data_IF_026928458587
#
_entry.id   IF_026928458587
#
_cell.length_a   1.000
_cell.length_b   1.000
_cell.length_c   1.000
_cell.angle_alpha   90.00
_cell.angle_beta   90.00
_cell.angle_gamma   90.00
#
_symmetry.space_group_name_H-M   'P 1'
#
loop_
_entity.id
_entity.type
_entity.pdbx_description
1 polymer ?
#
# COMPACT_ATOMS: atom_id res chain seq x y z
N UNK A 1 32.12 -13.97 -32.37
CA UNK A 1 30.69 -14.26 -32.04
C UNK A 1 30.19 -13.63 -31.39
N UNK A 2 29.53 -12.73 -31.51
CA UNK A 2 28.43 -11.65 -31.05
C UNK A 2 27.85 -11.96 -29.74
N UNK A 3 28.29 -11.08 -29.14
CA UNK A 3 27.52 -10.92 -27.63
C UNK A 3 27.62 -9.94 -27.21
N UNK A 4 25.84 -9.43 -28.01
CA UNK A 4 25.21 -8.34 -27.53
C UNK A 4 24.40 -8.63 -26.45
N UNK A 5 24.75 -8.22 -25.47
CA UNK A 5 23.61 -8.69 -24.17
C UNK A 5 24.11 -7.94 -23.51
N UNK A 6 24.81 -6.27 -23.73
CA UNK A 6 25.18 -5.35 -22.80
C UNK A 6 24.54 -4.29 -22.78
N UNK A 7 22.93 -4.47 -22.72
CA UNK A 7 22.39 -2.81 -22.57
C UNK A 7 21.94 -3.07 -20.87
N UNK A 8 22.16 -2.38 -20.11
CA UNK A 8 21.50 -1.88 -18.88
C UNK A 8 20.78 -0.64 -18.87
N UNK A 9 19.71 -0.30 -18.59
CA UNK A 9 19.08 0.94 -18.68
C UNK A 9 18.60 1.51 -20.28
N UNK A 10 17.79 0.62 -20.87
CA UNK A 10 16.32 1.30 -20.83
C UNK A 10 15.45 1.10 -19.50
N UNK A 11 14.80 2.42 -19.23
CA UNK A 11 13.50 2.51 -18.12
C UNK A 11 12.57 1.59 -18.94
N UNK A 12 12.12 0.48 -18.41
CA UNK A 12 10.88 -0.22 -18.09
C UNK A 12 9.96 0.69 -18.66
N UNK A 13 9.69 1.91 -18.38
CA UNK A 13 8.56 2.99 -18.51
C UNK A 13 8.52 3.29 -20.35
N UNK A 14 9.35 2.33 -20.94
CA UNK A 14 8.99 2.81 -22.55
C UNK A 14 7.37 2.19 -22.64
N UNK A 15 6.72 3.12 -22.96
CA UNK A 15 4.77 2.72 -22.83
C UNK A 15 5.11 1.77 -24.65
N UNK A 16 5.06 0.68 -24.16
CA UNK A 16 4.96 0.05 -25.60
C UNK A 16 3.99 -1.31 -25.27
N UNK A 17 3.40 -1.05 -26.51
CA UNK A 17 1.88 -1.44 -26.63
C UNK A 17 1.61 -2.99 -26.13
N UNK A 18 2.91 -3.98 -25.92
CA UNK A 18 2.51 -4.91 -26.00
C UNK A 18 1.70 -5.85 -24.02
N UNK A 19 0.91 -6.58 -23.80
CA UNK A 19 0.54 -6.91 -23.04
C UNK A 19 1.63 -7.98 -22.45
N UNK A 20 1.39 -8.17 -21.46
CA UNK A 20 2.51 -8.89 -20.18
C UNK A 20 1.77 -10.29 -20.20
N UNK A 21 2.57 -11.45 -21.19
CA UNK A 21 1.96 -13.02 -21.01
C UNK A 21 2.02 -13.31 -19.67
N UNK A 22 1.16 -13.52 -19.14
CA UNK A 22 0.86 -14.29 -17.67
C UNK A 22 -0.20 -15.28 -17.92
N UNK A 23 -1.15 -14.68 -18.89
CA UNK A 23 -2.56 -16.31 -19.22
C UNK A 23 -1.79 -17.70 -19.47
N UNK A 24 -0.86 -17.51 -19.47
CA UNK A 24 -0.07 -19.24 -19.97
C UNK A 24 0.50 -19.49 -18.40
N UNK A 25 0.51 -18.69 -17.48
CA UNK A 25 1.09 -18.69 -16.06
C UNK A 25 0.12 -20.07 -15.69
N UNK A 26 1.23 -20.56 -14.42
CA UNK A 26 -0.10 -21.44 -13.98
C UNK A 26 -0.28 -21.04 -12.75
N UNK A 27 -1.36 -21.28 -12.38
CA UNK A 27 -2.69 -21.12 -11.39
C UNK A 27 -2.13 -21.23 -9.79
N UNK A 28 -1.81 -20.23 -8.75
CA UNK A 28 -1.54 -20.75 -7.62
C UNK A 28 -2.65 -21.35 -6.87
N UNK A 29 -2.35 -22.40 -6.28
CA UNK A 29 -2.87 -23.32 -5.38
C UNK A 29 -3.83 -22.50 -4.17
N UNK A 30 -3.24 -21.72 -4.05
CA UNK A 30 -3.65 -20.94 -3.21
C UNK A 30 -3.53 -19.48 -3.22
N UNK A 31 -4.30 -18.73 -3.96
CA UNK A 31 -4.14 -17.20 -4.32
C UNK A 31 -3.88 -16.06 -2.90
N UNK A 32 -3.24 -16.20 -2.15
CA UNK A 32 -3.11 -15.38 -0.98
C UNK A 32 -1.76 -14.21 -1.40
N UNK A 33 -1.52 -13.32 -0.78
CA UNK A 33 -0.52 -12.13 -0.63
C UNK A 33 0.03 -13.03 0.52
N UNK A 34 1.54 -12.79 0.12
CA UNK A 34 2.84 -13.46 0.47
C UNK A 34 3.85 -12.60 0.72
N UNK A 35 4.15 -12.59 1.97
CA UNK A 35 4.95 -11.67 2.77
C UNK A 35 6.50 -12.27 2.29
N UNK A 36 7.42 -11.34 2.08
CA UNK A 36 8.96 -11.82 1.50
C UNK A 36 10.15 -11.20 2.02
N UNK A 37 10.76 -11.53 2.27
CA UNK A 37 12.38 -11.04 2.60
C UNK A 37 12.74 -10.46 1.09
N UNK A 38 14.39 -9.50 1.58
CA UNK A 38 14.87 -9.19 0.07
C UNK A 38 15.10 -10.62 -0.72
N UNK A 39 15.99 -11.36 0.17
CA UNK A 39 16.48 -12.94 -0.03
C UNK A 39 15.72 -14.01 -1.09
N UNK A 40 14.38 -13.99 -0.23
CA UNK A 40 13.31 -14.81 -1.28
C UNK A 40 12.75 -14.03 -2.27
N UNK A 41 12.81 -12.52 -2.55
CA UNK A 41 12.36 -11.80 -3.75
C UNK A 41 13.69 -11.85 -5.30
N UNK A 42 15.11 -11.96 -4.32
CA UNK A 42 16.13 -12.28 -5.32
C UNK A 42 16.23 -13.72 -5.63
N UNK A 43 15.89 -14.26 -4.67
CA UNK A 43 15.81 -16.07 -5.06
C UNK A 43 14.77 -16.41 -6.52
N UNK A 44 13.17 -15.51 -6.23
CA UNK A 44 12.29 -15.48 -7.13
C UNK A 44 12.90 -15.04 -8.73
N UNK A 45 13.24 -13.92 -8.72
CA UNK A 45 14.15 -13.28 -10.22
C UNK A 45 15.28 -14.14 -10.62
N UNK A 46 15.35 -14.97 -10.07
CA UNK A 46 16.35 -16.11 -10.69
C UNK A 46 15.68 -17.59 -11.29
N UNK A 47 14.17 -17.76 -10.76
CA UNK A 47 13.43 -18.67 -11.19
C UNK A 47 13.16 -18.57 -12.28
N UNK A 48 13.19 -19.89 -12.84
CA UNK A 48 12.41 -20.64 -14.53
C UNK A 48 11.18 -21.31 -14.10
N UNK A 49 10.47 -21.28 -15.02
CA UNK A 49 9.49 -22.64 -14.81
C UNK A 49 10.65 -23.71 -15.82
N UNK A 50 10.08 -24.65 -15.15
CA UNK A 50 10.11 -25.98 -15.97
C UNK A 50 10.06 -26.70 -17.59
N UNK A 51 8.79 -26.18 -17.29
CA UNK A 51 7.74 -26.30 -18.68
C UNK A 51 8.27 -25.07 -20.02
N UNK A 52 9.01 -23.61 -19.29
CA UNK A 52 9.42 -22.94 -20.04
C UNK A 52 8.33 -22.16 -20.20
N UNK A 53 6.62 -22.04 -19.21
CA UNK A 53 5.76 -21.37 -19.44
C UNK A 53 6.22 -19.89 -18.56
N UNK A 54 6.05 -18.34 -19.33
CA UNK A 54 6.32 -17.77 -17.86
C UNK A 54 5.53 -17.32 -16.83
N UNK A 55 5.85 -17.19 -15.67
CA UNK A 55 5.82 -16.77 -14.76
C UNK A 55 5.60 -14.79 -14.47
N UNK A 56 4.25 -14.91 -13.78
CA UNK A 56 3.96 -13.60 -13.84
C UNK A 56 3.99 -12.94 -11.98
N UNK A 57 4.49 -12.19 -10.92
CA UNK A 57 4.45 -11.71 -10.01
C UNK A 57 4.06 -10.16 -9.85
N UNK A 58 3.01 -9.62 -9.00
CA UNK A 58 2.91 -8.66 -8.82
C UNK A 58 3.94 -8.20 -7.59
N UNK A 59 4.69 -7.24 -7.29
CA UNK A 59 5.38 -7.10 -5.77
C UNK A 59 4.79 -5.84 -5.46
N UNK A 60 5.01 -5.35 -4.34
CA UNK A 60 4.54 -4.22 -3.19
C UNK A 60 5.64 -3.86 -2.44
N UNK A 61 6.61 -2.83 -2.64
CA UNK A 61 7.71 -2.64 -1.91
C UNK A 61 7.24 -1.42 -0.58
N UNK A 62 6.90 -1.95 0.29
CA UNK A 62 6.19 -1.09 1.24
C UNK A 62 6.97 -0.55 2.49
N UNK A 63 7.04 0.66 2.75
CA UNK A 63 7.51 0.54 4.44
C UNK A 63 6.08 0.64 5.09
N UNK A 64 6.17 0.13 6.75
CA UNK A 64 5.62 0.45 7.73
C UNK A 64 4.93 2.10 8.26
N UNK A 65 6.19 2.63 7.73
CA UNK A 65 5.94 3.91 8.48
C UNK A 65 5.58 5.06 7.11
N UNK A 66 5.25 4.68 6.09
CA UNK A 66 4.17 5.55 4.78
C UNK A 66 3.31 5.32 4.81
N UNK A 67 2.62 6.21 5.28
CA UNK A 67 1.26 6.50 4.87
C UNK A 67 0.78 6.56 3.28
N UNK A 68 1.34 6.72 2.39
CA UNK A 68 1.21 5.90 0.80
C UNK A 68 1.15 4.43 0.73
N UNK A 69 1.83 4.05 1.73
CA UNK A 69 2.08 2.46 1.55
C UNK A 69 0.74 1.95 2.70
N UNK A 70 0.47 2.75 3.48
CA UNK A 70 -0.83 2.03 4.18
C UNK A 70 -2.63 2.09 3.91
N UNK A 71 -2.38 3.33 2.46
CA UNK A 71 -3.46 3.39 1.93
C UNK A 71 -3.72 2.24 0.72
N UNK A 72 -2.64 1.57 0.45
CA UNK A 72 -2.46 0.76 -0.48
C UNK A 72 -2.66 -0.87 -0.54
N UNK A 73 -2.50 -0.86 0.84
CA UNK A 73 -2.25 -2.23 1.63
C UNK A 73 -3.05 -3.16 1.54
N UNK A 74 -4.53 -2.48 1.76
CA UNK A 74 -5.77 -3.13 1.81
C UNK A 74 -6.04 -3.47 0.42
N UNK A 75 -5.99 -2.36 -0.70
CA UNK A 75 -6.63 -2.88 -2.58
C UNK A 75 -5.43 -4.24 -2.13
N UNK A 76 -4.00 -3.70 -1.95
CA UNK A 76 -3.07 -4.81 -3.03
C UNK A 76 -3.57 -6.42 -1.93
N UNK A 77 -3.42 -6.74 -0.95
CA UNK A 77 -3.84 -7.99 0.01
C UNK A 77 -5.00 -8.43 -0.63
N UNK A 78 -6.53 -7.85 -1.42
CA UNK A 78 -7.33 -8.57 -2.25
C UNK A 78 -6.79 -8.87 -2.95
N UNK A 79 -5.65 -7.94 -4.00
CA UNK A 79 -5.54 -8.52 -5.63
C UNK A 79 -5.51 -9.82 -5.89
N UNK A 80 -4.73 -10.62 -4.84
CA UNK A 80 -4.46 -12.18 -5.11
C UNK A 80 -5.65 -13.13 -5.68
N UNK A 81 -6.35 -12.61 -5.02
CA UNK A 81 -7.77 -13.38 -5.00
C UNK A 81 -8.64 -13.02 -6.76
N UNK A 82 -8.41 -11.71 -7.44
CA UNK A 82 -8.85 -11.73 -8.36
C UNK A 82 -7.47 -12.29 -9.61
N UNK A 83 -6.59 -12.38 -9.27
CA UNK A 83 -5.92 -13.07 -10.29
C UNK A 83 -4.99 -14.00 -9.94
N UNK A 84 -5.81 -15.14 -9.32
CA UNK A 84 -4.67 -16.69 -8.91
C UNK A 84 -3.33 -16.83 -9.99
N UNK A 85 -3.38 -16.44 -11.26
CA UNK A 85 -2.30 -16.65 -12.14
C UNK A 85 -1.05 -15.43 -11.99
N UNK A 86 -1.43 -14.62 -11.09
CA UNK A 86 -0.41 -13.84 -10.37
C UNK A 86 0.07 -13.77 -9.21
N UNK A 87 1.63 -13.96 -8.86
CA UNK A 87 1.69 -14.54 -7.56
C UNK A 87 2.09 -12.85 -6.90
N UNK A 88 1.27 -12.90 -5.87
CA UNK A 88 1.49 -11.40 -4.85
C UNK A 88 2.25 -11.78 -4.14
N UNK A 89 3.38 -10.71 -4.01
CA UNK A 89 4.03 -10.06 -2.96
C UNK A 89 4.61 -9.08 -2.15
N UNK A 90 4.19 -9.03 -0.85
CA UNK A 90 4.91 -7.59 -0.27
C UNK A 90 5.85 -7.76 0.61
N UNK A 91 7.01 -6.70 0.15
CA UNK A 91 8.56 -6.74 0.38
C UNK A 91 8.43 -5.53 1.55
N UNK A 92 8.99 -5.89 2.75
CA UNK A 92 9.06 -4.38 3.61
C UNK A 92 10.57 -3.97 3.48
N UNK A 93 10.50 -2.92 3.00
CA UNK A 93 12.33 -2.17 2.76
C UNK A 93 12.71 -1.96 4.19
N UNK A 94 12.31 -1.44 5.45
CA UNK A 94 12.17 -1.29 6.18
C UNK A 94 13.23 -2.19 7.04
N UNK A 95 12.94 -3.08 7.21
CA UNK A 95 13.74 -4.83 7.77
C UNK A 95 15.25 -4.36 7.53
N UNK A 96 15.75 -4.08 6.48
CA UNK A 96 16.96 -3.18 6.19
C UNK A 96 18.13 -4.55 5.44
N UNK A 97 19.25 -4.10 5.52
CA UNK A 97 20.34 -5.13 5.23
C UNK A 97 20.78 -5.45 3.65
N UNK A 98 22.34 -6.20 3.22
CA UNK A 98 23.22 -6.06 1.90
C UNK A 98 22.25 -5.88 0.81
N UNK A 99 20.84 -7.43 1.54
CA UNK A 99 20.56 -7.69 0.20
C UNK A 99 18.92 -6.80 -0.03
N UNK A 100 18.70 -6.18 0.80
CA UNK A 100 17.71 -5.07 0.38
C UNK A 100 17.82 -3.58 -0.40
N UNK A 101 19.68 -3.19 -0.38
CA UNK A 101 20.39 -2.76 -1.15
C UNK A 101 20.49 -2.95 -2.12
N UNK A 102 20.93 -3.95 -1.92
CA UNK A 102 21.17 -5.10 -3.78
C UNK A 102 19.85 -4.45 -4.39
N UNK A 103 18.63 -5.32 -3.98
CA UNK A 103 17.58 -5.40 -4.60
C UNK A 103 16.91 -3.72 -4.84
N UNK A 104 17.23 -2.71 -4.15
CA UNK A 104 17.03 -1.26 -4.47
C UNK A 104 17.64 -0.86 -5.39
N UNK A 105 19.24 -0.71 -5.60
CA UNK A 105 19.92 -0.50 -6.67
C UNK A 105 20.09 -1.62 -7.57
N UNK A 106 19.57 -2.72 -7.50
CA UNK A 106 19.37 -3.80 -8.52
C UNK A 106 18.16 -3.18 -9.71
N UNK A 107 17.52 -2.85 -8.82
CA UNK A 107 15.86 -2.76 -9.53
C UNK A 107 15.41 -1.14 -9.61
N UNK A 108 16.22 -0.42 -8.85
CA UNK A 108 16.12 0.94 -8.79
C UNK A 108 14.72 1.41 -8.02
N UNK A 109 14.36 0.52 -6.99
CA UNK A 109 13.72 1.46 -5.75
C UNK A 109 14.00 2.49 -5.03
N UNK A 110 13.47 3.63 -5.37
CA UNK A 110 13.38 5.04 -4.70
C UNK A 110 12.64 5.11 -3.90
N UNK A 111 11.30 5.05 -3.95
CA UNK A 111 10.45 5.17 -3.06
C UNK A 111 9.57 4.38 -2.50
N UNK A 112 8.77 4.46 -1.26
CA UNK A 112 7.74 3.53 -1.47
C UNK A 112 6.44 3.99 -1.27
N UNK A 113 5.28 4.03 -1.37
CA UNK A 113 4.91 2.61 -2.20
C UNK A 113 5.93 2.32 -3.57
N UNK A 114 6.13 1.03 -4.17
CA UNK A 114 6.73 1.26 -5.42
C UNK A 114 5.49 -0.45 -5.63
N UNK A 115 4.92 -0.45 -6.32
CA UNK A 115 4.20 -1.72 -7.00
C UNK A 115 5.05 -1.74 -8.39
N UNK A 116 5.35 -2.96 -8.43
CA UNK A 116 5.68 -3.46 -10.19
C UNK A 116 5.01 -4.78 -10.31
N UNK A 117 5.04 -5.24 -11.56
CA UNK A 117 4.82 -6.27 -12.22
C UNK A 117 6.25 -6.92 -12.80
N UNK A 118 6.46 -8.27 -12.69
CA UNK A 118 7.37 -9.14 -13.18
C UNK A 118 6.82 -10.16 -14.06
N UNK A 119 7.68 -10.30 -14.92
CA UNK A 119 7.94 -11.36 -15.77
C UNK A 119 9.10 -12.53 -15.83
N UNK A 120 8.98 -13.39 -15.72
CA UNK A 120 10.17 -13.87 -15.43
C UNK A 120 11.45 -13.64 -14.80
N UNK A 121 11.11 -13.08 -13.23
CA UNK A 121 11.97 -12.34 -12.78
C UNK A 121 12.62 -11.12 -12.93
N UNK A 122 11.94 -10.30 -14.48
CA UNK A 122 12.52 -9.37 -14.29
C UNK A 122 11.41 -8.30 -14.41
N UNK A 123 11.60 -7.21 -13.56
CA UNK A 123 10.55 -6.22 -13.38
C UNK A 123 9.99 -5.46 -14.73
N UNK A 124 8.86 -5.96 -15.76
CA UNK A 124 8.31 -5.63 -16.93
C UNK A 124 7.95 -4.15 -16.73
N UNK A 125 7.03 -3.99 -15.61
CA UNK A 125 6.16 -2.54 -15.76
C UNK A 125 6.21 -2.00 -14.13
N UNK A 126 6.17 -0.74 -14.10
CA UNK A 126 5.75 -0.16 -12.83
C UNK A 126 4.94 0.65 -12.64
N UNK A 127 3.81 0.59 -11.73
CA UNK A 127 2.32 1.56 -11.55
C UNK A 127 2.88 2.50 -10.95
N UNK A 128 2.45 3.48 -11.43
CA UNK A 128 2.53 5.14 -11.04
C UNK A 128 1.34 5.79 -11.15
N UNK A 129 -0.02 4.86 -11.08
CA UNK A 129 -1.39 5.13 -11.14
C UNK A 129 -1.71 5.70 -9.40
N UNK A 130 -2.99 6.11 -9.37
CA UNK A 130 -3.48 6.08 -8.12
C UNK A 130 -4.14 4.49 -7.62
N UNK A 131 -2.94 3.89 -7.25
CA UNK A 131 -3.30 2.08 -6.65
C UNK A 131 -4.24 2.07 -5.24
N UNK A 132 -4.52 3.10 -5.00
CA UNK A 132 -5.15 3.12 -3.43
C UNK A 132 -6.73 2.51 -3.40
N UNK A 133 -7.19 2.19 -4.67
CA UNK A 133 -8.89 1.35 -4.55
C UNK A 133 -8.38 0.56 -5.40
N UNK A 134 -8.69 -0.45 -4.99
CA UNK A 134 -8.90 -1.58 -5.57
C UNK A 134 -9.09 -1.92 -7.32
N UNK A 135 -10.47 -1.15 -7.58
CA UNK A 135 -10.60 -1.04 -8.81
C UNK A 135 -9.57 -0.77 -9.98
N UNK A 136 -8.96 0.77 -9.44
CA UNK A 136 -7.67 1.36 -10.10
C UNK A 136 -7.18 -0.04 -10.58
N UNK A 137 -6.69 -0.75 -9.49
CA UNK A 137 -5.64 -1.68 -9.32
C UNK A 137 -5.80 -2.89 -10.27
N UNK A 138 -6.90 -3.33 -10.46
CA UNK A 138 -7.26 -4.00 -11.29
C UNK A 138 -7.54 -4.04 -12.71
N UNK A 139 -8.17 -2.33 -12.99
CA UNK A 139 -8.13 -1.82 -14.37
C UNK A 139 -6.79 -1.81 -14.61
N UNK A 140 -5.79 -1.35 -13.74
CA UNK A 140 -4.57 -1.28 -14.38
C UNK A 140 -3.70 -2.93 -15.25
N UNK A 141 -3.82 -3.67 -13.76
CA UNK A 141 -3.46 -5.14 -14.21
C UNK A 141 -4.27 -5.40 -15.44
N UNK A 142 -5.06 -5.28 -16.02
CA UNK A 142 -6.26 -5.84 -17.09
C UNK A 142 -5.81 -5.16 -18.11
N UNK A 143 -5.38 -3.75 -18.24
CA UNK A 143 -4.98 -3.13 -19.65
C UNK A 143 -3.23 -3.45 -19.46
N UNK A 144 -2.69 -4.35 -18.76
CA UNK A 144 -0.95 -4.44 -19.08
C UNK A 144 -0.72 -5.92 -19.44
N UNK A 145 -1.62 -7.08 -18.49
CA UNK A 145 -1.46 -7.77 -18.52
C UNK A 145 -2.39 -8.70 -19.69
N UNK A 146 -2.45 -9.88 -19.81
CA UNK A 146 -3.41 -10.92 -20.75
C UNK A 146 -4.30 -11.24 -19.84
N UNK A 147 -4.31 -11.30 -18.37
CA UNK A 147 -5.27 -12.00 -17.14
C UNK A 147 -6.79 -11.43 -17.42
N UNK A 148 -7.62 -12.34 -17.00
CA UNK A 148 -8.57 -12.33 -16.62
C UNK A 148 -8.90 -11.86 -15.26
N UNK A 149 -10.09 -11.54 -14.99
CA UNK A 149 -10.05 -11.15 -13.17
C UNK A 149 -11.19 -12.89 -12.89
N UNK A 150 -11.09 -13.54 -12.34
CA UNK A 150 -11.53 -15.18 -12.00
C UNK A 150 -12.59 -14.07 -10.61
N UNK A 151 -12.47 -13.46 -10.07
CA UNK A 151 -13.38 -13.24 -8.85
C UNK A 151 -14.69 -12.79 -9.70
N UNK A 152 -15.88 -12.91 -9.37
CA UNK A 152 -17.11 -12.27 -9.72
C UNK A 152 -17.34 -11.26 -8.27
N UNK A 153 -17.34 -9.56 -8.49
CA UNK A 153 -17.76 -9.40 -7.28
C UNK A 153 -19.09 -9.47 -6.17
N UNK A 154 -19.53 -10.81 -6.68
CA UNK A 154 -20.71 -11.13 -5.54
C UNK A 154 -20.37 -12.21 -4.47
N UNK A 155 -20.39 -11.30 -2.87
CA UNK A 155 -20.06 -11.73 -1.77
C UNK A 155 -18.70 -11.00 -1.53
N UNK A 156 -18.20 -10.34 -1.03
CA UNK A 156 -17.25 -9.91 0.26
C UNK A 156 -17.96 -10.75 1.56
N UNK A 157 -18.58 -12.13 1.61
CA UNK A 157 -18.48 -12.92 2.65
C UNK A 157 -17.88 -13.30 3.05
N UNK A 158 -17.15 -13.00 4.69
CA UNK A 158 -16.20 -13.99 5.27
C UNK A 158 -15.64 -15.00 4.56
N UNK A 159 -14.37 -14.95 4.07
CA UNK A 159 -13.31 -15.78 3.79
C UNK A 159 -12.86 -16.19 5.00
N UNK A 160 -12.39 -17.80 4.41
CA UNK A 160 -11.97 -18.32 5.95
C UNK A 160 -10.46 -18.15 6.19
N UNK A 161 -10.30 -17.55 7.05
CA UNK A 161 -9.05 -16.62 7.89
C UNK A 161 -8.40 -18.10 8.52
N UNK A 162 -8.97 -19.20 8.91
CA UNK A 162 -8.11 -19.90 9.10
C UNK A 162 -6.90 -20.18 8.38
N UNK A 163 -5.65 -20.74 9.27
CA UNK A 163 -4.55 -21.29 8.79
C UNK A 163 -3.43 -20.07 8.24
N UNK A 164 -3.92 -18.36 8.54
CA UNK A 164 -2.71 -17.91 7.99
C UNK A 164 -0.98 -18.07 9.19
N UNK A 165 -0.52 -17.62 8.43
CA UNK A 165 1.12 -18.10 8.54
C UNK A 165 1.81 -16.91 8.52
N UNK A 166 2.77 -16.88 9.43
CA UNK A 166 3.84 -15.46 9.49
C UNK A 166 4.38 -14.81 7.95
N UNK A 167 4.22 -15.95 6.67
CA UNK A 167 4.82 -15.49 5.46
C UNK A 167 3.47 -15.51 4.30
N UNK A 168 2.17 -15.81 5.08
CA UNK A 168 0.81 -15.65 4.50
C UNK A 168 0.30 -15.29 5.62
N UNK A 169 -0.21 -13.40 5.55
CA UNK A 169 -0.26 -13.34 6.89
C UNK A 169 -2.06 -13.14 6.93
N UNK A 170 -2.71 -13.42 7.41
CA UNK A 170 -4.32 -13.06 7.32
C UNK A 170 -4.48 -11.28 7.44
N UNK A 171 -5.35 -10.53 7.13
CA UNK A 171 -5.61 -9.53 6.43
C UNK A 171 -5.43 -8.57 7.45
N UNK A 172 -6.26 -8.99 8.89
CA UNK A 172 -6.14 -7.62 9.61
C UNK A 172 -4.59 -7.84 10.51
N UNK A 173 -3.87 -8.79 9.88
CA UNK A 173 -2.39 -8.76 10.63
C UNK A 173 -1.31 -7.97 9.94
N UNK A 174 -1.73 -8.09 8.70
CA UNK A 174 -1.03 -7.48 7.50
C UNK A 174 -1.30 -6.03 7.58
N UNK A 175 -2.60 -5.67 8.02
CA UNK A 175 -2.97 -4.17 8.06
C UNK A 175 -2.23 -3.56 9.24
N UNK A 176 -2.31 -4.11 10.48
CA UNK A 176 -1.60 -3.39 11.93
C UNK A 176 -0.07 -3.38 11.84
N UNK A 177 0.81 -4.18 10.53
CA UNK A 177 2.13 -3.61 10.64
C UNK A 177 1.91 -1.89 10.55
N UNK A 178 0.91 -1.06 9.52
CA UNK A 178 0.72 -0.02 9.15
C UNK A 178 0.65 0.60 10.32
N UNK A 179 1.67 1.85 10.97
CA UNK A 179 1.61 2.63 12.13
C UNK A 179 0.19 3.57 11.30
N UNK A 180 0.78 3.87 10.57
CA UNK A 180 -0.67 5.17 10.36
C UNK A 180 -2.68 4.38 10.01
N UNK A 181 -2.55 2.97 9.91
CA UNK A 181 -3.63 2.45 10.16
C UNK A 181 -3.94 2.50 11.79
N UNK A 182 -3.37 2.34 12.32
CA UNK A 182 -3.10 2.09 13.70
C UNK A 182 -3.31 3.80 14.40
N UNK A 183 -3.06 4.43 13.79
CA UNK A 183 -3.21 5.24 14.50
C UNK A 183 -4.68 6.34 14.39
N UNK A 184 -5.02 5.67 13.25
CA UNK A 184 -6.49 6.22 12.78
C UNK A 184 -7.65 5.61 13.72
N UNK A 185 -7.05 4.53 14.71
CA UNK A 185 -7.67 4.06 15.83
C UNK A 185 -7.48 4.77 17.27
N UNK A 186 -6.25 5.58 16.83
CA UNK A 186 -5.66 5.84 18.40
C UNK A 186 -6.31 7.28 18.27
N UNK A 187 -6.84 7.94 19.39
CA UNK A 187 -7.10 8.93 19.91
C UNK A 187 -5.57 9.92 20.03
N UNK A 188 -6.24 11.29 18.67
CA UNK A 188 -4.88 11.54 18.45
C UNK A 188 -4.26 12.91 19.57
N UNK A 189 -3.72 12.67 20.53
CA UNK A 189 -3.77 13.13 22.16
C UNK A 189 -2.98 14.81 21.35
N UNK A 190 -2.73 14.93 20.50
CA UNK A 190 -1.99 16.35 20.05
C UNK A 190 -3.33 17.57 19.70
N UNK A 191 -4.02 16.78 19.00
CA UNK A 191 -5.43 17.32 18.70
C UNK A 191 -6.30 17.67 20.16
N UNK A 192 -6.21 16.79 20.89
CA UNK A 192 -6.74 16.84 21.98
C UNK A 192 -5.88 17.54 23.05
N UNK A 193 -4.83 17.85 23.46
CA UNK A 193 -4.29 19.30 24.39
C UNK A 193 -4.49 20.06 23.18
N UNK A 194 -3.98 20.81 22.13
CA UNK A 194 -4.68 21.44 21.25
C UNK A 194 -6.54 21.96 21.63
N UNK A 195 -7.22 21.04 21.89
CA UNK A 195 -8.55 21.62 21.80
C UNK A 195 -8.54 22.17 23.12
N UNK A 196 -8.00 21.44 24.03
CA UNK A 196 -7.96 21.85 25.72
C UNK A 196 -7.19 23.63 25.63
N UNK A 197 -6.48 23.52 25.14
CA UNK A 197 -5.62 24.86 25.54
C UNK A 197 -6.46 25.80 24.83
N UNK A 198 -7.08 25.53 23.88
CA UNK A 198 -7.87 26.14 23.37
C UNK A 198 -9.18 26.86 23.57
N UNK A 199 -9.47 25.86 24.43
CA UNK A 199 -10.90 25.88 25.15
C UNK A 199 -10.44 26.96 26.49
N UNK A 200 -9.11 26.41 27.17
CA UNK A 200 -8.85 27.29 28.21
C UNK A 200 -8.86 28.54 27.79
N UNK A 201 -8.12 29.04 26.86
CA UNK A 201 -7.46 30.21 26.45
C UNK A 201 -8.52 31.09 25.87
N UNK A 202 -9.99 30.55 25.50
CA UNK A 202 -10.94 31.34 25.04
C UNK A 202 -11.79 31.54 26.44
N UNK A 203 -11.80 30.59 27.68
CA UNK A 203 -12.95 30.74 28.62
C UNK A 203 -11.85 31.79 29.20
N UNK A 204 -10.91 31.94 29.41
CA UNK A 204 -9.99 32.95 29.91
C UNK A 204 -9.81 34.18 29.16
N UNK A 205 -9.90 34.36 28.32
CA UNK A 205 -10.46 36.05 27.33
C UNK A 205 -11.36 36.25 27.34
N UNK A 206 -12.60 35.12 27.78
CA UNK A 206 -14.20 35.25 28.15
C UNK A 206 -13.84 35.88 29.93
N UNK A 207 -13.43 35.57 30.63
CA UNK A 207 -13.34 35.93 32.15
C UNK A 207 -13.01 36.93 32.42
N UNK A 208 -11.74 37.31 32.00
CA UNK A 208 -10.95 38.01 32.58
C UNK A 208 -10.42 39.07 31.63
N UNK A 209 -10.71 39.11 29.84
CA UNK A 209 -10.71 40.25 29.16
C UNK A 209 -11.65 41.38 29.24
N UNK A 210 -11.70 42.27 29.72
CA UNK A 210 -12.66 43.57 29.21
C UNK A 210 -13.26 43.55 28.43
N UNK A 211 -12.68 43.76 26.77
CA UNK A 211 -12.96 43.32 25.41
C UNK A 211 -14.00 41.97 25.41
N UNK A 212 -13.25 40.93 25.82
CA UNK A 212 -13.65 39.58 25.42
C UNK A 212 -15.65 39.77 26.21
N UNK A 213 -15.86 40.18 27.64
CA UNK A 213 -17.32 40.26 27.73
C UNK A 213 -18.02 41.16 26.56
N UNK A 214 -17.89 42.16 26.47
CA UNK A 214 -18.21 43.55 25.58
C UNK A 214 -18.77 42.72 24.98
N UNK A 215 -18.08 41.64 23.90
CA UNK A 215 -17.97 41.07 22.69
C UNK A 215 -19.48 40.12 22.96
N UNK A 216 -19.32 39.22 23.83
CA UNK A 216 -20.42 38.22 24.45
C UNK A 216 -21.60 38.73 24.47
N UNK A 217 -21.20 40.45 25.39
CA UNK A 217 -22.52 41.09 25.45
C UNK A 217 -23.54 42.07 24.00
N UNK A 218 -22.68 41.97 23.19
CA UNK A 218 -22.88 41.87 22.12
C UNK A 218 -23.80 41.17 21.18
N UNK A 219 -22.81 39.72 21.38
CA UNK A 219 -23.33 39.00 20.30
C UNK A 219 -24.73 37.87 21.27
N UNK A 220 -24.57 37.48 22.30
CA UNK A 220 -25.41 37.04 23.12
C UNK A 220 -26.12 37.44 24.30
N UNK A 221 -27.34 38.15 23.84
CA UNK A 221 -27.86 39.24 24.52
C UNK A 221 -28.73 38.03 25.96
N UNK A 222 -28.56 36.69 25.66
CA UNK A 222 -29.38 35.83 26.57
C UNK A 222 -28.31 35.66 28.11
N UNK A 223 -26.88 35.70 27.90
CA UNK A 223 -26.06 34.76 28.33
C UNK A 223 -25.54 36.48 29.39
N UNK A 224 -26.51 37.76 29.30
CA UNK A 224 -26.38 38.73 30.13
C UNK A 224 -26.38 38.32 31.41
N UNK A 225 -26.84 37.65 32.33
CA UNK A 225 -27.18 37.72 33.56
C UNK A 225 -26.08 36.78 34.12
N UNK A 226 -25.19 36.07 33.60
CA UNK A 226 -23.74 35.24 34.23
C UNK A 226 -22.68 36.47 34.08
N UNK A 227 -22.72 37.30 33.73
CA UNK A 227 -21.62 38.34 33.95
C UNK A 227 -21.72 39.54 33.91
N UNK A 228 -22.74 40.04 35.10
CA UNK A 228 -23.55 41.25 36.19
C UNK A 228 -22.80 40.86 37.09
N UNK A 229 -21.60 40.90 37.54
CA UNK A 229 -20.70 40.86 38.95
C UNK A 229 -19.15 41.44 38.57
#
# INVERSE_FOLDING_TARGET
MNDTRCMVSLPCDLNISWKLNCGTADDVIHPRMQLFTAQEMLYLTKLRDKAGRPWCLLSFFFSPDCIFSSKVADSFYQIARFYPKLRVVAVDVSKGGKEMESLIAQYGIASTPVLAIWQDGLPRLRLYEDYSKLQTLINVIRLQTDLKPKVIFKKYEEFDESGCTETEPCRQEFLSRFKYLQAELGFDWYLFVASITCILNITYFILFSTKGRELIRQYFPRLRNLFAS
#
